data_IF_978016069384
#
_entry.id   IF_978016069384
#
_cell.length_a   1.000
_cell.length_b   1.000
_cell.length_c   1.000
_cell.angle_alpha   90.00
_cell.angle_beta   90.00
_cell.angle_gamma   90.00
#
_symmetry.space_group_name_H-M   'P 1'
#
loop_
_entity.id
_entity.type
_entity.pdbx_description
1 polymer ?
#
# COMPACT_ATOMS: atom_id res chain seq x y z
N UNK A 1 4.61 5.00 13.68
CA UNK A 1 3.75 5.86 14.64
C UNK A 1 3.88 7.16 13.38
N UNK A 2 2.88 7.59 12.86
CA UNK A 2 2.85 9.05 11.78
C UNK A 2 3.34 9.93 12.55
N UNK A 3 4.10 10.41 12.56
CA UNK A 3 5.04 11.73 13.41
C UNK A 3 4.62 12.97 13.07
N UNK A 4 3.86 13.18 11.84
CA UNK A 4 2.87 14.21 11.35
C UNK A 4 1.85 14.98 12.48
N UNK A 5 1.32 14.12 13.17
CA UNK A 5 0.31 14.98 14.11
C UNK A 5 0.94 15.30 15.22
N UNK A 6 2.77 15.57 15.39
CA UNK A 6 3.23 15.71 16.62
C UNK A 6 3.32 17.40 16.74
N UNK A 7 2.82 17.91 17.47
CA UNK A 7 3.20 19.41 17.82
C UNK A 7 4.96 20.10 18.09
N UNK A 8 5.09 20.79 17.62
CA UNK A 8 6.11 21.53 17.60
C UNK A 8 6.50 22.30 18.18
N UNK A 9 7.77 22.91 19.01
CA UNK A 9 7.57 24.24 19.85
C UNK A 9 7.18 25.35 19.25
N UNK A 10 6.58 25.38 17.84
CA UNK A 10 6.32 26.47 17.45
C UNK A 10 5.20 26.62 17.34
N UNK A 11 3.79 25.43 17.57
CA UNK A 11 2.73 25.51 18.05
C UNK A 11 1.95 24.40 17.36
N UNK A 12 2.82 24.72 15.86
CA UNK A 12 2.27 23.87 14.78
C UNK A 12 2.64 22.22 14.89
N UNK A 13 1.74 21.56 13.86
CA UNK A 13 2.25 20.25 13.82
C UNK A 13 3.31 19.77 12.63
N UNK A 14 3.87 18.86 13.02
CA UNK A 14 4.78 18.62 12.35
C UNK A 14 4.44 18.68 10.38
N UNK A 15 3.32 17.89 10.22
CA UNK A 15 2.69 17.52 9.38
C UNK A 15 2.20 19.04 8.66
N UNK A 16 1.80 19.94 9.59
CA UNK A 16 1.34 21.16 8.71
C UNK A 16 2.71 22.05 8.48
N UNK A 17 3.67 22.41 9.15
CA UNK A 17 4.85 22.78 8.89
C UNK A 17 5.48 22.41 7.53
N UNK A 18 5.68 20.97 7.21
CA UNK A 18 6.31 20.23 6.30
C UNK A 18 5.21 20.34 5.13
N UNK A 19 4.22 20.70 5.20
CA UNK A 19 3.39 20.77 4.36
C UNK A 19 3.15 22.46 3.92
N UNK A 20 3.55 23.53 4.39
CA UNK A 20 3.69 24.64 4.44
C UNK A 20 3.92 25.21 3.19
N UNK A 21 4.94 25.06 2.43
CA UNK A 21 5.83 25.26 1.49
C UNK A 21 4.85 24.98 -0.14
N UNK A 22 4.07 23.82 0.35
CA UNK A 22 3.34 22.80 -0.84
C UNK A 22 1.93 23.99 -0.79
N UNK A 23 1.70 24.74 0.48
CA UNK A 23 0.39 25.08 0.69
C UNK A 23 0.39 26.68 0.10
N UNK A 24 1.92 27.09 0.35
CA UNK A 24 1.86 28.50 -0.22
C UNK A 24 2.06 28.34 -1.89
N UNK A 25 2.48 27.39 -2.43
CA UNK A 25 2.38 27.40 -3.93
C UNK A 25 1.63 26.79 -4.45
N UNK A 26 0.43 26.34 -3.75
CA UNK A 26 -0.86 25.83 -4.39
C UNK A 26 -0.53 24.21 -4.60
N UNK A 27 -0.09 23.58 -4.78
CA UNK A 27 1.10 22.33 -4.85
C UNK A 27 0.02 21.22 -3.81
N UNK A 28 -1.05 20.54 -4.16
CA UNK A 28 -1.49 18.99 -3.79
C UNK A 28 -0.81 17.71 -3.96
N UNK A 29 -0.40 17.00 -2.85
CA UNK A 29 -0.12 15.80 -3.06
C UNK A 29 -0.86 14.86 -3.93
N UNK A 30 -0.52 14.10 -5.12
CA UNK A 30 -1.28 12.99 -5.56
C UNK A 30 -1.05 12.24 -5.32
N UNK A 31 -2.29 11.09 -5.04
CA UNK A 31 -2.14 9.65 -4.54
C UNK A 31 -2.68 8.86 -5.83
N UNK A 32 -2.01 7.94 -6.11
CA UNK A 32 -2.34 6.77 -7.64
C UNK A 32 -2.73 5.44 -6.69
N UNK A 33 -3.61 4.93 -6.36
CA UNK A 33 -3.93 3.91 -6.27
C UNK A 33 -4.32 2.61 -7.42
N UNK A 34 -3.45 1.95 -7.48
CA UNK A 34 -3.62 0.87 -8.67
C UNK A 34 -4.20 -0.03 -8.21
N UNK A 35 -5.60 -0.74 -8.57
CA UNK A 35 -5.59 -2.15 -7.14
C UNK A 35 -6.79 -1.41 -6.37
N UNK A 36 -7.55 -0.79 -6.65
CA UNK A 36 -7.81 0.62 -5.46
C UNK A 36 -9.11 -0.34 -4.37
N UNK A 37 -9.13 -1.67 -4.34
CA UNK A 37 -10.25 -2.18 -3.58
C UNK A 37 -10.38 -1.85 -2.27
N UNK A 38 -11.57 -1.40 -2.10
CA UNK A 38 -11.62 -1.15 -0.66
C UNK A 38 -11.34 0.34 -0.04
N UNK A 39 -10.75 1.09 -0.88
CA UNK A 39 -9.81 2.56 -0.73
C UNK A 39 -8.62 2.22 -0.28
N UNK A 40 -8.00 3.52 -0.13
CA UNK A 40 -7.12 4.01 0.33
C UNK A 40 -6.90 4.38 2.25
N UNK A 41 -5.94 3.51 2.78
CA UNK A 41 -6.27 3.19 3.98
C UNK A 41 -4.39 3.54 4.59
N UNK A 42 -3.56 3.14 4.48
CA UNK A 42 -2.50 3.43 3.81
C UNK A 42 -2.02 4.58 4.85
N UNK A 43 -2.49 5.99 4.28
CA UNK A 43 -2.53 6.99 4.96
C UNK A 43 -3.36 7.64 5.93
N UNK A 44 -2.20 8.47 6.84
CA UNK A 44 -2.68 9.47 8.08
C UNK A 44 -3.52 10.45 7.31
N UNK A 45 -4.51 10.52 8.54
CA UNK A 45 -5.63 11.28 8.23
C UNK A 45 -5.16 13.24 7.86
N UNK A 46 -3.81 13.30 8.64
CA UNK A 46 -3.26 14.29 7.87
C UNK A 46 -2.87 14.31 6.98
N UNK A 47 -2.33 13.80 6.02
CA UNK A 47 -2.13 13.66 5.00
C UNK A 47 -2.88 13.43 3.75
N UNK A 48 -3.81 12.68 3.89
CA UNK A 48 -5.10 12.52 3.12
C UNK A 48 -5.65 13.92 3.11
N UNK A 49 -5.68 14.46 4.24
CA UNK A 49 -6.53 15.81 4.28
C UNK A 49 -5.97 16.71 3.18
N UNK A 50 -4.76 16.79 2.77
CA UNK A 50 -3.77 17.44 1.60
C UNK A 50 -3.89 17.04 0.61
N UNK A 51 -4.15 15.67 0.66
CA UNK A 51 -3.79 15.45 -1.28
C UNK A 51 -5.32 14.89 -1.66
N UNK A 52 -4.74 14.51 -3.31
CA UNK A 52 -6.23 14.35 -3.96
C UNK A 52 -5.63 12.83 -4.02
N UNK A 53 -6.45 12.04 -3.89
CA UNK A 53 -6.66 10.28 -4.33
C UNK A 53 -7.29 10.55 -6.07
N UNK A 54 -6.19 9.92 -6.90
CA UNK A 54 -7.27 8.47 -8.14
C UNK A 54 -6.95 6.94 -7.64
N UNK A 55 -8.00 6.54 -7.57
CA UNK A 55 -8.20 4.68 -8.02
C UNK A 55 -8.38 4.39 -8.99
N UNK A 56 -8.31 3.58 -9.34
CA UNK A 56 -8.48 2.59 -10.40
C UNK A 56 -8.82 0.77 -10.15
N UNK A 57 -9.92 0.85 -10.31
CA UNK A 57 -10.30 -0.84 -10.25
C UNK A 57 -11.12 -1.11 -11.03
N UNK A 58 -10.30 -2.15 -11.81
CA UNK A 58 -11.29 -2.87 -13.03
C UNK A 58 -12.45 -3.90 -12.66
N UNK A 59 -12.75 -4.07 -11.29
CA UNK A 59 -13.63 -5.07 -11.02
C UNK A 59 -15.34 -4.31 -10.79
N UNK A 60 -15.92 -4.70 -11.53
CA UNK A 60 -17.24 -3.61 -11.69
C UNK A 60 -18.30 -3.58 -10.40
N UNK A 61 -17.89 -4.96 -9.54
CA UNK A 61 -18.60 -4.36 -8.02
C UNK A 61 -17.85 -4.05 -7.27
N UNK A 62 -16.87 -4.07 -7.37
CA UNK A 62 -15.68 -3.08 -6.23
C UNK A 62 -15.50 -2.06 -6.36
N UNK A 63 -15.53 -1.63 -7.46
CA UNK A 63 -15.88 -0.42 -8.28
C UNK A 63 -17.65 0.45 -7.93
N UNK A 64 -18.31 -0.16 -8.15
CA UNK A 64 -19.72 0.47 -7.45
C UNK A 64 -19.70 0.65 -6.37
N UNK A 65 -18.49 -0.04 -4.95
CA UNK A 65 -18.87 0.11 -3.61
C UNK A 65 -17.90 0.83 -3.55
N UNK A 66 -16.64 1.33 -4.01
CA UNK A 66 -15.87 2.51 -3.99
C UNK A 66 -17.09 3.64 -4.55
N UNK A 67 -17.44 3.39 -5.56
CA UNK A 67 -18.24 4.67 -6.00
C UNK A 67 -19.33 5.59 -4.54
N UNK A 68 -20.20 4.59 -4.43
CA UNK A 68 -20.88 4.93 -2.89
C UNK A 68 -20.04 5.01 -1.67
N UNK A 69 -18.91 4.84 -1.35
CA UNK A 69 -18.56 4.92 -0.32
C UNK A 69 -19.10 3.50 0.62
N UNK A 70 -19.15 2.42 0.16
CA UNK A 70 -19.65 1.62 1.35
C UNK A 70 -18.94 0.28 1.03
N UNK A 71 -17.85 -0.06 1.12
CA UNK A 71 -16.78 -0.86 0.59
C UNK A 71 -16.63 -1.93 1.87
N UNK A 72 -16.08 -3.14 1.68
CA UNK A 72 -15.90 -4.42 2.71
C UNK A 72 -15.27 -3.53 3.99
N UNK A 73 -13.94 -2.79 4.01
CA UNK A 73 -13.84 -1.73 4.78
C UNK A 73 -14.42 -0.57 5.63
N UNK A 74 -14.90 0.27 5.02
CA UNK A 74 -16.32 0.92 5.09
C UNK A 74 -17.09 0.23 6.19
N UNK A 75 -17.65 -0.59 6.38
CA UNK A 75 -18.07 -1.89 6.70
C UNK A 75 -17.43 -2.04 8.48
N UNK A 76 -16.17 -2.52 8.01
CA UNK A 76 -15.47 -3.17 9.16
C UNK A 76 -14.90 -1.88 10.02
N UNK A 77 -14.81 -0.64 9.39
CA UNK A 77 -14.02 0.07 10.23
C UNK A 77 -15.35 0.65 11.10
N UNK A 78 -16.67 0.94 10.75
CA UNK A 78 -17.96 1.40 11.58
C UNK A 78 -18.16 0.08 12.84
N UNK A 79 -18.08 -1.01 12.30
CA UNK A 79 -17.90 -2.22 13.41
C UNK A 79 -16.45 -2.21 14.55
N UNK A 80 -15.42 -1.33 14.14
CA UNK A 80 -14.09 -1.53 14.87
C UNK A 80 -13.75 0.02 15.49
N UNK A 81 -14.83 1.00 15.39
CA UNK A 81 -14.65 2.16 15.49
C UNK A 81 -13.23 3.10 14.96
N UNK A 82 -13.12 2.53 13.97
CA UNK A 82 -11.48 2.99 13.25
C UNK A 82 -12.23 4.13 12.38
N UNK A 83 -11.22 5.64 12.15
CA UNK A 83 -11.69 6.18 11.30
C UNK A 83 -10.67 6.26 9.75
N UNK A 84 -11.52 6.15 8.70
CA UNK A 84 -11.34 6.37 7.49
C UNK A 84 -10.86 7.83 7.11
N UNK A 85 -9.48 7.78 7.01
CA UNK A 85 -9.11 8.93 6.10
C UNK A 85 -9.53 9.74 4.50
N UNK A 86 -10.05 10.94 5.01
CA UNK A 86 -10.50 11.84 4.21
C UNK A 86 -9.56 12.80 3.26
N UNK A 87 -9.50 12.18 1.90
CA UNK A 87 -8.73 12.74 0.49
C UNK A 87 -9.71 14.11 0.96
N UNK A 88 -8.48 15.32 0.37
CA UNK A 88 -8.81 16.82 0.05
C UNK A 88 -10.15 16.34 -1.60
N UNK A 89 -9.62 15.64 -2.00
CA UNK A 89 -10.23 14.98 -3.05
C UNK A 89 -10.32 13.59 -3.45
N UNK A 90 -11.14 13.05 -4.12
CA UNK A 90 -11.30 11.53 -4.34
C UNK A 90 -11.93 10.99 -5.51
N UNK A 91 -11.68 10.49 -7.00
CA UNK A 91 -11.44 9.91 -8.07
C UNK A 91 -11.39 8.93 -8.27
N UNK A 92 -12.20 7.69 -8.48
CA UNK A 92 -12.31 5.92 -9.05
C UNK A 92 -12.76 6.86 -10.30
N UNK A 93 -11.74 5.65 -11.01
CA UNK A 93 -12.18 5.06 -12.50
C UNK A 93 -12.46 3.49 -12.50
N UNK A 94 -13.49 3.36 -13.19
CA UNK A 94 -13.13 1.41 -13.71
C UNK A 94 -12.47 1.24 -14.97
N UNK A 95 -11.62 0.92 -14.95
CA UNK A 95 -10.71 0.65 -15.74
C UNK A 95 -9.49 0.27 -14.87
N UNK A 96 -8.80 -0.71 -15.71
CA UNK A 96 -7.43 -1.39 -15.47
C UNK A 96 -6.70 -0.23 -15.90
N UNK A 97 -5.37 0.04 -15.03
CA UNK A 97 -4.06 0.40 -15.47
C UNK A 97 -3.13 -0.97 -15.92
N UNK A 98 -2.39 -0.76 -17.21
CA UNK A 98 -1.42 -1.78 -17.68
C UNK A 98 -0.48 -1.26 -18.25
N UNK A 99 0.12 -2.03 -19.28
CA UNK A 99 1.04 -1.44 -20.35
C UNK A 99 1.00 -0.95 -21.89
N UNK A 100 -0.53 -1.01 -21.92
CA UNK A 100 -0.92 -0.34 -23.08
C UNK A 100 -2.45 -0.12 -22.84
N UNK A 101 -2.86 1.07 -23.86
CA UNK A 101 -4.39 1.03 -24.29
C UNK A 101 -4.84 -0.04 -24.95
N UNK A 102 -5.11 -0.68 -24.04
CA UNK A 102 -6.15 -1.90 -25.39
C UNK A 102 -7.59 -2.60 -24.73
N UNK A 103 -7.90 -3.51 -24.95
CA UNK A 103 -8.81 -3.73 -24.19
C UNK A 103 -8.58 -5.54 -23.77
N UNK A 104 -8.60 -5.84 -22.54
CA UNK A 104 -8.17 -7.19 -21.71
C UNK A 104 -9.58 -8.08 -21.13
N UNK A 105 -9.04 -9.38 -20.76
CA UNK A 105 -9.94 -9.98 -19.80
C UNK A 105 -9.59 -10.01 -18.92
N UNK A 106 -10.62 -9.66 -18.23
CA UNK A 106 -10.83 -9.38 -16.15
C UNK A 106 -11.19 -11.39 -16.15
N UNK A 107 -10.73 -11.74 -15.47
CA UNK A 107 -10.90 -12.81 -14.46
C UNK A 107 -11.34 -12.80 -12.91
N UNK A 108 -12.51 -12.82 -12.89
CA UNK A 108 -13.36 -12.66 -11.51
C UNK A 108 -12.97 -13.94 -10.73
N UNK A 109 -12.26 -13.48 -9.70
CA UNK A 109 -12.05 -14.69 -8.68
C UNK A 109 -13.05 -14.79 -7.66
N UNK A 110 -12.33 -16.07 -7.04
CA UNK A 110 -13.49 -16.30 -6.21
C UNK A 110 -13.25 -15.44 -4.98
N UNK A 111 -12.01 -14.61 -4.34
CA UNK A 111 -11.68 -13.91 -3.22
C UNK A 111 -11.80 -12.89 -4.57
N UNK A 112 -12.41 -10.98 -4.28
CA UNK A 112 -12.88 -10.24 -5.25
C UNK A 112 -11.46 -9.34 -5.08
N UNK A 113 -10.36 -9.92 -4.13
CA UNK A 113 -8.64 -9.45 -4.16
C UNK A 113 -7.73 -9.63 -5.03
N UNK A 114 -7.98 -10.84 -5.16
CA UNK A 114 -7.61 -12.40 -6.45
C UNK A 114 -8.18 -11.70 -7.30
N UNK A 115 -8.92 -10.21 -7.98
CA UNK A 115 -9.05 -10.33 -9.29
C UNK A 115 -7.73 -9.85 -10.43
N UNK A 116 -7.60 -11.01 -11.62
CA UNK A 116 -6.48 -10.05 -12.27
C UNK A 116 -6.42 -10.43 -13.87
N UNK A 117 -5.64 -9.67 -14.42
CA UNK A 117 -5.92 -9.46 -15.69
C UNK A 117 -4.63 -10.62 -15.93
N UNK A 118 -4.18 -11.49 -15.35
CA UNK A 118 -2.65 -12.55 -15.80
C UNK A 118 -3.19 -13.89 -15.86
N UNK A 119 -4.90 -14.04 -16.13
CA UNK A 119 -5.04 -15.38 -16.80
C UNK A 119 -5.67 -16.41 -15.70
N UNK A 120 -6.37 -17.87 -15.44
CA UNK A 120 -6.32 -18.52 -14.57
C UNK A 120 -4.75 -18.87 -14.06
N UNK A 121 -5.13 -19.49 -12.69
CA UNK A 121 -3.65 -19.69 -11.76
C UNK A 121 -3.46 -21.39 -12.81
N UNK A 122 -2.27 -21.74 -12.83
CA UNK A 122 -1.69 -22.88 -13.26
C UNK A 122 -2.42 -24.38 -12.32
N UNK A 123 -2.44 -25.10 -12.78
CA UNK A 123 -3.25 -26.14 -11.80
C UNK A 123 -2.69 -27.09 -10.34
N UNK A 124 -1.15 -26.41 -10.73
CA UNK A 124 -0.25 -26.60 -9.00
C UNK A 124 -0.71 -25.93 -8.08
N UNK A 125 -1.63 -25.12 -8.47
CA UNK A 125 -1.70 -23.94 -7.38
C UNK A 125 -2.86 -25.09 -6.46
N UNK A 126 -3.78 -25.83 -7.30
CA UNK A 126 -4.71 -26.10 -6.51
C UNK A 126 -4.45 -26.95 -5.67
N UNK A 127 -3.68 -27.81 -5.80
CA UNK A 127 -3.37 -28.41 -4.55
C UNK A 127 -2.41 -28.92 -3.94
N UNK A 128 -1.23 -27.69 -4.11
CA UNK A 128 0.40 -27.37 -3.39
C UNK A 128 0.01 -25.98 -2.74
N UNK A 129 -1.12 -25.41 -2.94
CA UNK A 129 -0.36 -24.08 -1.86
C UNK A 129 -1.52 -23.81 -1.26
N UNK A 130 -1.45 -23.98 0.50
CA UNK A 130 -2.43 -23.85 1.49
C UNK A 130 -2.10 -22.82 2.12
N UNK A 131 -2.71 -21.72 2.25
CA UNK A 131 -2.86 -20.72 3.23
C UNK A 131 -2.98 -20.76 4.33
N UNK A 132 -3.02 -20.13 5.56
CA UNK A 132 -3.02 -20.14 6.56
C UNK A 132 -3.81 -19.51 6.97
N UNK A 133 -5.16 -18.79 6.47
CA UNK A 133 -5.61 -17.34 6.69
C UNK A 133 -5.34 -17.02 8.50
N UNK A 134 -4.78 -15.89 8.49
CA UNK A 134 -4.81 -15.15 9.93
C UNK A 134 -4.65 -16.45 10.95
N UNK A 135 -3.27 -17.02 10.50
CA UNK A 135 -2.78 -18.20 11.52
C UNK A 135 -3.45 -19.09 12.24
N UNK A 136 -4.71 -19.27 11.69
CA UNK A 136 -5.88 -20.71 12.18
C UNK A 136 -4.98 -21.99 11.34
N UNK A 137 -4.25 -22.44 12.33
CA UNK A 137 -3.66 -24.13 11.43
C UNK A 137 -4.73 -24.70 11.32
N UNK A 138 -5.73 -24.58 11.82
CA UNK A 138 -6.58 -25.60 11.71
C UNK A 138 -8.08 -25.82 10.44
N UNK A 139 -7.40 -24.64 9.48
CA UNK A 139 -8.29 -24.25 8.42
C UNK A 139 -7.22 -23.87 7.09
N UNK A 140 -6.79 -25.38 6.89
CA UNK A 140 -6.62 -25.75 5.50
C UNK A 140 -7.32 -25.33 4.86
N UNK A 141 -7.35 -24.70 3.99
CA UNK A 141 -7.45 -24.25 2.55
C UNK A 141 -6.99 -23.80 1.24
N UNK A 142 -7.27 -23.96 -0.10
CA UNK A 142 -6.51 -24.16 -0.68
C UNK A 142 -6.64 -22.89 -1.75
N UNK A 143 -5.44 -21.96 -1.49
CA UNK A 143 -5.62 -20.39 -2.41
C UNK A 143 -6.26 -20.28 -3.31
N UNK A 144 -6.08 -21.31 -4.40
CA UNK A 144 -6.86 -21.49 -5.16
C UNK A 144 -8.55 -21.48 -5.06
N UNK A 145 -9.39 -22.52 -4.00
CA UNK A 145 -10.60 -21.95 -3.77
C UNK A 145 -11.08 -21.55 -3.15
N UNK A 146 -10.12 -20.49 -2.22
CA UNK A 146 -10.68 -19.56 -1.74
C UNK A 146 -10.52 -18.18 -2.20
N UNK A 147 -9.21 -17.72 -3.31
CA UNK A 147 -8.46 -16.70 -3.18
C UNK A 147 -8.62 -16.75 -5.14
N UNK A 148 -7.83 -17.64 -5.98
CA UNK A 148 -8.05 -17.21 -6.82
C UNK A 148 -8.39 -17.98 -8.21
N UNK A 149 -9.39 -19.17 -7.76
CA UNK A 149 -10.33 -19.24 -8.67
C UNK A 149 -11.28 -18.42 -9.48
N UNK A 150 -11.07 -18.82 -10.82
CA UNK A 150 -11.72 -17.54 -11.76
C UNK A 150 -13.65 -18.44 -11.26
N UNK A 151 -14.24 -17.47 -11.52
CA UNK A 151 -15.84 -17.54 -11.06
C UNK A 151 -16.32 -16.71 -12.50
N UNK A 152 -16.05 -15.92 -12.90
CA UNK A 152 -16.40 -15.30 -14.00
C UNK A 152 -15.25 -14.52 -14.99
N UNK A 153 -15.21 -14.38 -15.91
CA UNK A 153 -14.85 -13.48 -17.01
C UNK A 153 -15.30 -12.15 -18.15
N UNK A 154 -14.71 -11.07 -17.54
CA UNK A 154 -15.39 -10.20 -18.43
C UNK A 154 -13.99 -9.26 -19.61
N UNK A 155 -15.08 -8.42 -20.02
CA UNK A 155 -13.71 -7.62 -21.23
C UNK A 155 -13.60 -6.54 -19.95
N UNK A 156 -12.56 -5.69 -19.83
CA UNK A 156 -11.89 -4.34 -19.32
C UNK A 156 -11.16 -3.52 -19.92
N UNK A 157 -11.40 -2.26 -20.05
CA UNK A 157 -10.82 -1.31 -20.80
C UNK A 157 -9.25 -1.14 -19.90
N UNK A 158 -7.72 -1.27 -20.46
CA UNK A 158 -7.05 -0.95 -20.29
C UNK A 158 -6.42 0.17 -20.37
N UNK A 159 -5.56 1.10 -19.45
CA UNK A 159 -4.82 2.56 -19.85
C UNK A 159 -3.28 2.30 -19.30
N UNK A 160 -2.55 2.81 -20.41
CA UNK A 160 -1.17 3.01 -19.54
C UNK A 160 -1.42 4.25 -18.43
N UNK A 161 -0.50 4.48 -17.41
CA UNK A 161 -0.72 5.09 -16.56
C UNK A 161 -0.25 6.93 -17.02
N UNK A 162 0.95 6.42 -17.98
CA UNK A 162 1.22 7.55 -18.35
C UNK A 162 0.93 8.34 -19.68
N UNK A 163 -0.24 7.93 -19.71
CA UNK A 163 -1.80 8.43 -20.47
C UNK A 163 -2.90 8.83 -19.71
N UNK A 164 -2.67 8.74 -18.42
CA UNK A 164 -3.55 9.11 -17.57
C UNK A 164 -3.54 10.84 -16.35
N UNK A 165 -2.19 10.87 -16.90
CA UNK A 165 -1.81 12.36 -15.77
C UNK A 165 -0.90 13.60 -17.15
N UNK A 166 -1.54 14.52 -16.71
CA UNK A 166 -0.64 15.31 -17.73
C UNK A 166 0.58 15.57 -17.45
N UNK A 167 1.36 16.61 -18.58
CA UNK A 167 2.89 16.17 -18.47
C UNK A 167 3.49 16.61 -17.15
N UNK A 168 3.22 17.84 -16.65
CA UNK A 168 3.64 18.68 -15.39
C UNK A 168 2.89 17.43 -13.77
N UNK A 169 2.39 16.97 -14.08
CA UNK A 169 1.63 16.28 -12.72
C UNK A 169 2.75 15.37 -12.25
N UNK A 170 2.84 15.28 -11.02
CA UNK A 170 3.69 14.33 -10.06
C UNK A 170 2.81 13.40 -9.39
N UNK A 171 3.34 12.26 -8.78
CA UNK A 171 2.88 11.38 -8.18
C UNK A 171 3.73 10.80 -7.11
N UNK A 172 2.99 11.72 -6.19
CA UNK A 172 3.56 11.74 -4.83
C UNK A 172 3.78 10.13 -4.15
N UNK A 173 2.54 9.62 -4.04
CA UNK A 173 2.82 8.54 -4.03
C UNK A 173 1.65 7.18 -4.86
N UNK A 174 2.70 5.95 -5.84
CA UNK A 174 1.57 5.32 -6.23
C UNK A 174 1.82 3.67 -5.60
N UNK A 175 0.49 3.37 -5.08
CA UNK A 175 -0.06 1.87 -4.73
C UNK A 175 -0.59 1.39 -5.93
N UNK A 176 0.41 0.25 -6.13
CA UNK A 176 0.11 -1.10 -7.00
C UNK A 176 0.23 -2.26 -6.63
N UNK A 177 -1.39 -3.00 -6.90
CA UNK A 177 -1.77 -4.25 -6.03
C UNK A 177 -2.90 -4.73 -7.13
N UNK A 178 -2.36 -5.61 -8.00
CA UNK A 178 -3.35 -5.95 -9.19
C UNK A 178 -2.62 -7.26 -9.34
N UNK A 179 -2.57 -8.16 -8.50
CA UNK A 179 -2.56 -9.55 -8.19
C UNK A 179 -1.59 -9.94 -9.44
N UNK A 180 -0.30 -9.89 -9.30
CA UNK A 180 0.91 -10.14 -10.57
C UNK A 180 0.93 -9.37 -11.70
N UNK A 181 0.58 -7.97 -11.73
CA UNK A 181 0.03 -7.60 -12.92
C UNK A 181 1.23 -6.05 -12.84
N UNK A 182 2.25 -5.78 -11.91
CA UNK A 182 2.52 -4.89 -11.45
C UNK A 182 3.79 -4.59 -12.46
N UNK A 183 4.41 -5.34 -12.94
CA UNK A 183 5.42 -5.16 -13.94
C UNK A 183 4.61 -4.63 -15.38
N UNK A 184 3.13 -4.55 -15.49
CA UNK A 184 2.99 -4.36 -16.56
C UNK A 184 2.07 -3.15 -16.38
N UNK A 185 1.92 -2.67 -15.12
CA UNK A 185 1.59 -1.08 -14.68
C UNK A 185 2.69 -0.12 -15.16
N UNK A 186 3.83 -0.80 -14.31
CA UNK A 186 5.24 -0.07 -14.29
C UNK A 186 5.44 0.43 -15.92
N UNK A 187 5.09 -0.98 -16.72
CA UNK A 187 5.78 -0.42 -18.35
C UNK A 187 5.20 0.36 -18.55
N UNK A 188 3.58 0.47 -18.01
CA UNK A 188 2.75 1.87 -18.55
C UNK A 188 2.85 2.74 -18.03
N UNK A 189 3.86 3.13 -16.78
CA UNK A 189 4.37 3.70 -16.47
C UNK A 189 5.80 4.81 -16.67
N UNK A 190 6.23 4.10 -17.86
CA UNK A 190 7.81 4.24 -18.37
C UNK A 190 8.47 5.39 -18.05
N UNK A 191 7.41 6.26 -18.86
CA UNK A 191 7.47 7.81 -19.07
C UNK A 191 7.82 8.79 -18.10
N UNK A 192 6.83 8.45 -17.04
CA UNK A 192 6.67 9.03 -15.85
C UNK A 192 7.39 8.47 -14.67
N UNK A 193 8.08 7.71 -14.53
CA UNK A 193 9.51 7.09 -14.23
C UNK A 193 10.94 7.79 -14.35
N UNK A 194 11.13 7.60 -15.72
CA UNK A 194 12.30 8.25 -16.55
C UNK A 194 12.19 9.45 -16.31
N UNK A 195 11.16 10.68 -16.73
CA UNK A 195 11.01 11.89 -15.81
C UNK A 195 10.86 12.26 -14.87
N UNK A 196 11.47 11.47 -13.59
CA UNK A 196 11.02 11.62 -12.27
C UNK A 196 9.80 12.38 -11.51
N UNK A 197 8.96 11.48 -12.58
CA UNK A 197 7.49 12.37 -11.92
C UNK A 197 6.37 11.33 -11.21
N UNK A 198 7.39 10.17 -10.85
CA UNK A 198 6.60 9.22 -9.18
C UNK A 198 7.88 9.29 -8.32
N UNK A 199 7.41 9.80 -7.35
CA UNK A 199 8.60 9.84 -5.91
C UNK A 199 9.08 8.80 -5.33
N UNK A 200 6.96 7.92 -4.81
CA UNK A 200 7.42 7.11 -4.00
C UNK A 200 6.49 5.84 -4.70
N UNK A 201 6.74 4.59 -4.62
CA UNK A 201 5.77 3.30 -4.54
C UNK A 201 6.36 2.37 -3.79
N UNK A 202 4.49 1.76 -3.62
CA UNK A 202 4.46 0.80 -2.90
C UNK A 202 3.95 -0.23 -3.77
N UNK A 203 4.85 -1.42 -3.64
CA UNK A 203 4.35 -2.69 -5.23
C UNK A 203 3.99 -3.76 -4.24
N UNK A 204 2.55 -4.30 -4.27
CA UNK A 204 2.26 -6.15 -3.59
C UNK A 204 3.46 -6.58 -4.62
N UNK A 205 3.92 -7.95 -4.23
CA UNK A 205 5.10 -8.82 -4.91
C UNK A 205 4.75 -10.32 -4.60
N UNK A 206 4.37 -10.82 -5.81
CA UNK A 206 4.96 -12.69 -5.38
C UNK A 206 6.02 -12.99 -5.24
N UNK A 207 6.16 -13.79 -4.07
CA UNK A 207 7.06 -14.13 -4.31
C UNK A 207 7.42 -15.60 -5.35
N UNK A 208 6.76 -15.96 -5.82
CA UNK A 208 6.88 -17.05 -6.80
C UNK A 208 5.51 -17.27 -7.99
N UNK A 209 6.20 -17.33 -9.01
CA UNK A 209 4.81 -17.05 -10.49
C UNK A 209 3.79 -18.78 -9.77
N UNK A 210 2.34 -18.13 -10.34
CA UNK A 210 1.52 -19.47 -10.41
C UNK A 210 0.64 -18.73 -11.16
N UNK A 211 0.33 -17.80 -12.39
CA UNK A 211 0.22 -17.30 -13.52
C UNK A 211 1.26 -17.89 -14.57
N UNK A 212 0.73 -18.55 -16.31
CA UNK A 212 1.80 -18.78 -17.00
C UNK A 212 2.71 -17.82 -16.77
N UNK A 213 2.35 -16.57 -17.40
CA UNK A 213 3.54 -15.62 -16.53
C UNK A 213 3.04 -14.82 -16.18
N UNK A 214 4.10 -14.79 -15.15
CA UNK A 214 3.84 -13.51 -13.69
C UNK A 214 5.19 -13.49 -13.41
N UNK A 215 5.95 -11.92 -13.31
CA UNK A 215 6.59 -11.10 -12.72
C UNK A 215 6.58 -11.21 -11.37
N UNK A 216 7.88 -11.69 -11.20
CA UNK A 216 7.73 -12.01 -9.04
C UNK A 216 8.53 -10.45 -8.86
N UNK A 217 9.08 -10.21 -7.73
CA UNK A 217 9.70 -9.47 -6.96
C UNK A 217 10.76 -9.27 -7.44
N UNK A 218 11.40 -9.97 -8.32
CA UNK A 218 12.73 -9.68 -8.87
C UNK A 218 12.97 -9.06 -9.99
N UNK A 219 11.82 -9.18 -11.21
CA UNK A 219 11.20 -8.32 -12.23
C UNK A 219 10.91 -7.40 -11.89
N UNK A 220 10.26 -7.01 -10.78
CA UNK A 220 9.46 -5.57 -10.83
C UNK A 220 10.68 -4.68 -9.97
N UNK A 221 11.36 -5.26 -9.19
CA UNK A 221 13.15 -4.37 -8.79
C UNK A 221 13.78 -4.00 -9.15
N UNK A 222 14.08 -5.03 -10.57
CA UNK A 222 15.00 -4.67 -11.93
C UNK A 222 14.60 -3.33 -13.00
N UNK A 223 13.20 -3.82 -13.13
CA UNK A 223 12.66 -2.85 -13.36
C UNK A 223 12.86 -0.96 -13.13
N UNK A 224 12.22 -0.93 -11.72
CA UNK A 224 11.75 -0.05 -11.02
C UNK A 224 13.65 0.74 -10.51
N UNK A 225 14.56 -0.05 -10.49
CA UNK A 225 16.08 0.29 -10.50
C UNK A 225 16.24 0.70 -11.40
N UNK A 226 16.40 0.44 -12.74
CA UNK A 226 16.69 0.46 -14.04
C UNK A 226 15.62 2.40 -14.14
N UNK A 227 14.53 2.29 -13.95
CA UNK A 227 14.04 3.32 -13.96
C UNK A 227 14.15 4.52 -12.64
N UNK A 228 15.58 4.35 -11.88
CA UNK A 228 16.24 5.49 -11.30
C UNK A 228 15.89 5.67 -9.95
N UNK A 229 14.44 4.62 -9.63
CA UNK A 229 14.15 3.95 -8.09
C UNK A 229 15.05 2.87 -7.27
N UNK A 230 14.91 3.46 -6.30
CA UNK A 230 15.62 2.49 -5.21
C UNK A 230 14.74 2.09 -4.18
N UNK A 231 15.11 0.58 -3.81
CA UNK A 231 14.39 -0.09 -2.85
C UNK A 231 14.51 0.24 -1.65
N UNK A 232 14.22 0.59 -0.73
CA UNK A 232 14.26 1.27 0.78
C UNK A 232 13.44 0.30 1.77
N UNK A 233 12.80 -0.65 1.73
CA UNK A 233 11.98 -1.33 2.56
C UNK A 233 11.32 -2.48 1.97
N UNK A 234 11.09 -3.10 2.67
CA UNK A 234 10.21 -4.30 2.40
C UNK A 234 8.93 -5.22 3.90
N UNK A 235 7.94 -5.21 3.46
CA UNK A 235 7.23 -5.58 4.61
C UNK A 235 6.87 -6.86 3.87
N UNK A 236 7.27 -7.51 4.76
CA UNK A 236 6.76 -9.24 4.64
C UNK A 236 5.42 -9.78 6.02
N UNK A 237 4.98 -8.72 6.30
CA UNK A 237 3.83 -9.04 6.62
C UNK A 237 2.74 -9.60 5.94
N UNK A 238 2.81 -10.43 5.52
CA UNK A 238 1.71 -11.47 4.84
C UNK A 238 1.65 -12.44 4.84
N UNK A 239 0.84 -12.99 4.30
CA UNK A 239 0.31 -14.95 4.95
C UNK A 239 1.50 -15.86 3.87
N UNK A 240 1.82 -16.76 5.12
CA UNK A 240 3.11 -17.85 4.25
C UNK A 240 2.65 -18.87 3.98
N UNK A 241 2.32 -19.78 3.09
CA UNK A 241 2.20 -20.82 2.03
C UNK A 241 2.68 -22.20 2.97
N UNK A 242 1.95 -23.07 2.72
CA UNK A 242 2.30 -23.86 2.89
C UNK A 242 2.62 -24.91 1.73
N UNK A 243 3.45 -25.25 1.49
CA UNK A 243 3.62 -26.17 0.03
C UNK A 243 3.18 -27.91 0.36
N UNK A 244 1.89 -28.49 -0.44
CA UNK A 244 1.39 -29.75 -0.41
C UNK A 244 0.67 -30.17 0.79
N UNK A 245 0.72 -31.60 0.96
CA UNK A 245 -0.17 -32.03 2.00
C UNK A 245 0.50 -32.26 3.67
N UNK A 246 1.73 -32.24 3.89
CA UNK A 246 3.15 -32.72 4.51
C UNK A 246 2.62 -31.64 5.38
N UNK A 247 1.95 -31.91 7.02
CA UNK A 247 1.73 -31.22 8.17
C UNK A 247 2.61 -31.06 9.24
N UNK A 248 3.49 -30.36 9.46
CA UNK A 248 4.29 -30.35 10.76
C UNK A 248 4.38 -29.01 11.43
N UNK A 249 3.93 -29.16 13.06
CA UNK A 249 3.94 -28.40 13.33
C UNK A 249 4.85 -27.17 13.19
N UNK A 250 4.34 -25.75 13.86
CA UNK A 250 4.61 -24.52 13.09
C UNK A 250 6.40 -24.58 14.17
N UNK A 251 6.32 -24.73 15.48
CA UNK A 251 7.94 -24.66 15.63
C UNK A 251 9.01 -26.02 14.98
N UNK A 252 8.69 -26.72 14.34
CA UNK A 252 9.56 -27.58 13.80
C UNK A 252 9.61 -27.14 12.07
N UNK A 253 8.94 -26.21 11.71
CA UNK A 253 9.19 -25.77 10.15
C UNK A 253 8.84 -24.17 10.11
N UNK A 254 9.26 -23.85 8.64
CA UNK A 254 9.28 -22.36 8.47
C UNK A 254 8.55 -22.59 7.06
N UNK A 255 7.49 -21.26 7.46
CA UNK A 255 6.75 -21.32 6.08
C UNK A 255 7.46 -20.22 4.76
N UNK A 256 7.35 -20.78 4.23
CA UNK A 256 7.67 -20.06 2.36
C UNK A 256 6.88 -18.73 2.75
N UNK A 257 7.38 -17.69 2.36
CA UNK A 257 7.07 -16.43 1.55
C UNK A 257 5.80 -16.76 0.44
N UNK A 258 5.06 -16.16 0.79
CA UNK A 258 4.05 -16.51 -0.63
C UNK A 258 4.16 -14.67 -1.30
N UNK A 259 3.95 -13.22 -0.77
CA UNK A 259 3.65 -12.44 -1.49
C UNK A 259 4.18 -11.33 -0.17
N UNK A 260 4.50 -9.93 -0.48
CA UNK A 260 5.24 -9.20 0.26
C UNK A 260 4.87 -7.38 0.12
N UNK A 261 4.95 -6.42 0.47
CA UNK A 261 4.86 -5.13 -0.19
C UNK A 261 6.34 -4.81 -0.07
N UNK A 262 7.06 -4.28 -1.43
CA UNK A 262 8.34 -2.93 -1.41
C UNK A 262 7.73 -2.21 -1.95
N UNK A 263 8.42 -1.14 -1.00
CA UNK A 263 8.47 0.16 -0.86
C UNK A 263 9.79 0.84 -1.49
N UNK A 264 9.44 1.79 -2.60
CA UNK A 264 10.86 2.42 -3.74
C UNK A 264 10.42 4.17 -3.35
N UNK A 265 11.13 4.88 -3.50
CA UNK A 265 11.29 5.82 -3.39
C UNK A 265 12.48 6.46 -4.82
N UNK A 266 12.17 7.77 -5.75
CA UNK A 266 13.03 7.93 -6.67
C UNK A 266 14.39 8.04 -5.68
N UNK A 267 15.23 7.67 -6.33
CA UNK A 267 16.67 7.74 -5.98
C UNK A 267 17.52 9.21 -6.26
N UNK A 268 17.22 9.56 -4.70
CA UNK A 268 17.95 11.21 -4.55
C UNK A 268 19.22 11.56 -5.25
N UNK A 269 20.37 9.87 -4.93
CA UNK A 269 21.80 10.25 -5.37
C UNK A 269 21.90 9.44 -7.14
N UNK A 270 20.79 9.50 -7.40
CA UNK A 270 20.80 9.39 -8.90
C UNK A 270 19.86 9.83 -10.03
N UNK A 271 19.41 10.90 -8.96
CA UNK A 271 18.14 11.83 -9.98
C UNK A 271 18.55 12.94 -9.47
N UNK A 272 18.17 14.01 -10.16
CA UNK A 272 18.08 15.84 -10.10
C UNK A 272 16.93 15.55 -9.63
N UNK A 273 16.66 15.66 -8.33
CA UNK A 273 14.96 16.44 -7.86
C UNK A 273 14.52 17.56 -7.30
N UNK A 274 13.84 18.35 -8.23
CA UNK A 274 13.48 19.85 -7.75
C UNK A 274 13.47 20.25 -5.86
N UNK A 275 13.55 21.25 -5.92
CA UNK A 275 13.44 21.54 -4.14
C UNK A 275 11.46 21.34 -4.27
N UNK A 276 10.51 21.62 -4.22
CA UNK A 276 9.67 21.31 -4.42
C UNK A 276 9.02 19.58 -3.72
N UNK A 277 9.39 19.07 -5.08
CA UNK A 277 9.81 17.33 -5.30
C UNK A 277 10.06 16.64 -3.88
N UNK A 278 11.24 17.10 -3.76
CA UNK A 278 11.96 17.00 -2.18
C UNK A 278 11.43 16.56 -1.18
N UNK A 279 10.91 18.02 -1.03
CA UNK A 279 9.48 18.40 -0.01
C UNK A 279 7.95 17.47 0.16
N UNK A 280 8.09 17.17 -1.04
CA UNK A 280 6.64 16.28 -1.79
C UNK A 280 7.42 14.77 -0.99
N UNK A 281 8.47 14.15 -1.65
CA UNK A 281 8.93 13.16 -1.34
C UNK A 281 9.43 13.12 0.38
N UNK A 282 9.91 13.42 0.70
CA UNK A 282 10.30 13.84 2.03
C UNK A 282 8.67 13.70 3.34
N UNK A 283 8.05 14.27 2.82
CA UNK A 283 6.45 14.37 3.58
C UNK A 283 5.98 12.77 3.45
N UNK A 284 5.93 12.40 2.21
CA UNK A 284 5.25 10.97 2.18
C UNK A 284 6.39 10.01 2.98
N UNK A 285 7.66 9.94 3.13
CA UNK A 285 8.49 9.40 4.14
C UNK A 285 8.46 9.78 5.43
N UNK A 286 7.66 10.41 5.87
CA UNK A 286 7.30 10.95 7.49
C UNK A 286 5.99 10.18 7.74
N UNK A 287 5.46 9.93 6.38
CA UNK A 287 4.16 8.92 7.08
C UNK A 287 4.52 7.35 7.22
N UNK A 288 5.17 7.05 6.51
CA UNK A 288 6.27 5.42 6.55
C UNK A 288 6.85 5.32 7.38
N UNK A 289 7.74 6.70 8.15
CA UNK A 289 8.64 6.87 9.00
C UNK A 289 9.80 6.62 8.87
N UNK A 290 10.47 6.91 7.32
CA UNK A 290 11.67 6.91 7.36
C UNK A 290 12.01 8.78 7.72
N UNK A 291 12.16 8.68 8.99
CA UNK A 291 11.99 10.14 9.43
C UNK A 291 13.81 10.84 9.09
N UNK A 292 14.77 10.24 9.51
CA UNK A 292 15.82 10.78 9.73
C UNK A 292 16.38 11.23 7.96
N UNK A 293 16.16 10.35 6.76
CA UNK A 293 16.05 10.39 5.63
C UNK A 293 14.79 11.67 4.83
N UNK A 294 13.72 11.57 5.45
CA UNK A 294 13.15 12.55 5.12
C UNK A 294 13.71 14.38 5.78
N UNK A 295 14.36 14.75 6.94
CA UNK A 295 14.79 15.50 7.56
C UNK A 295 16.19 15.76 6.37
N UNK A 296 17.10 14.90 6.49
CA UNK A 296 17.87 14.98 5.15
C UNK A 296 17.44 15.73 3.82
N UNK A 297 16.24 15.02 3.33
CA UNK A 297 15.48 15.76 2.46
C UNK A 297 15.26 16.95 2.40
N UNK A 298 14.33 17.30 3.44
CA UNK A 298 13.76 18.54 3.85
C UNK A 298 15.15 19.88 4.15
N UNK A 299 16.36 19.52 4.33
CA UNK A 299 17.44 20.14 4.61
C UNK A 299 18.02 20.30 3.39
N UNK A 300 17.76 19.46 2.41
CA UNK A 300 18.65 19.43 1.00
C UNK A 300 17.37 20.47 0.02
N UNK A 301 15.86 20.25 0.11
CA UNK A 301 15.08 21.55 -0.47
C UNK A 301 14.90 22.92 -0.05
N UNK A 302 15.54 23.21 1.16
CA UNK A 302 16.44 24.13 1.61
C UNK A 302 14.88 25.05 1.67
N UNK A 303 13.41 24.67 1.27
CA UNK A 303 12.03 25.53 1.66
C UNK A 303 11.62 25.69 2.99
N UNK A 304 12.64 25.31 4.19
CA UNK A 304 11.98 25.42 5.50
C UNK A 304 13.37 25.70 6.21
N UNK A 305 12.83 27.52 7.14
CA UNK A 305 13.77 27.50 8.11
C UNK A 305 14.55 26.68 8.59
N UNK A 306 16.22 27.47 8.93
CA UNK A 306 16.90 26.29 10.40
C UNK A 306 15.68 26.19 11.51
N UNK A 307 15.51 27.12 12.11
CA UNK A 307 14.38 27.10 13.21
C UNK A 307 13.40 26.14 13.06
N UNK A 308 12.61 26.06 12.09
CA UNK A 308 11.96 24.73 11.96
C UNK A 308 12.42 23.67 11.32
N UNK A 309 13.38 23.18 10.76
CA UNK A 309 13.86 21.74 11.13
C UNK A 309 14.25 21.48 12.26
N UNK A 310 14.71 22.49 13.64
CA UNK A 310 15.11 22.41 14.71
C UNK A 310 14.16 22.22 15.64
N UNK A 311 12.97 22.36 15.03
CA UNK A 311 11.51 22.31 15.75
C UNK A 311 10.85 20.73 15.86
N UNK A 312 10.80 20.98 14.23
CA UNK A 312 10.76 19.35 13.85
C UNK A 312 11.58 18.41 14.55
N UNK A 313 12.67 18.71 14.53
CA UNK A 313 13.63 17.02 14.62
C UNK A 313 13.70 17.16 16.28
N UNK A 314 13.57 18.24 17.32
CA UNK A 314 13.26 18.26 18.70
C UNK A 314 12.14 17.82 18.59
N UNK A 315 10.81 17.76 18.05
CA UNK A 315 9.23 17.04 18.08
C UNK A 315 9.57 15.58 18.04
N UNK A 316 10.22 14.82 16.84
CA UNK A 316 10.88 14.06 16.75
C UNK A 316 11.70 12.95 17.85
N UNK A 317 12.53 14.18 18.43
CA UNK A 317 13.74 13.57 19.67
C UNK A 317 12.61 13.66 21.12
N UNK A 318 11.83 14.01 21.06
CA UNK A 318 11.15 14.01 22.28
C UNK A 318 10.53 12.94 22.24
N UNK A 319 10.83 11.82 23.88
CA UNK A 319 10.40 10.17 23.46
C UNK A 319 8.71 10.25 23.55
N UNK A 320 8.29 9.11 22.86
CA UNK A 320 6.89 9.11 22.85
C UNK A 320 6.06 8.76 24.41
N UNK A 321 5.34 9.67 24.68
CA UNK A 321 4.24 9.32 25.78
C UNK A 321 3.87 7.93 26.00
N UNK A 322 5.07 7.94 27.22
CA UNK A 322 5.89 6.86 27.81
C UNK A 322 4.36 6.21 29.02
N UNK A 323 3.42 6.92 28.64
CA UNK A 323 1.66 6.27 29.21
C UNK A 323 1.44 5.07 29.24
N UNK A 324 1.06 4.03 29.95
CA UNK A 324 0.82 2.85 30.23
C UNK A 324 -0.68 2.47 29.03
N UNK A 325 -1.41 3.53 28.87
CA UNK A 325 -2.40 4.16 27.77
C UNK A 325 -1.82 3.88 26.37
N UNK A 326 -1.07 4.69 26.08
CA UNK A 326 0.09 4.59 24.51
C UNK A 326 0.77 3.22 24.44
N UNK A 327 1.20 2.56 25.72
CA UNK A 327 2.03 1.43 25.31
C UNK A 327 0.95 0.30 25.00
N UNK A 328 0.08 0.21 25.84
CA UNK A 328 -1.16 -0.51 25.46
C UNK A 328 -1.60 -0.39 23.70
N UNK A 329 -2.00 1.16 23.62
CA UNK A 329 -2.54 1.58 22.18
C UNK A 329 -1.80 0.98 21.18
N UNK A 330 -0.32 1.08 21.44
CA UNK A 330 1.25 0.63 20.48
C UNK A 330 1.20 -0.87 20.57
N UNK A 331 1.09 -1.63 21.71
CA UNK A 331 0.93 -2.87 21.85
C UNK A 331 -0.33 -3.44 21.26
N UNK A 332 -1.63 -3.02 21.02
CA UNK A 332 -2.70 -3.18 20.85
C UNK A 332 -2.97 -3.18 19.09
N UNK A 333 -2.04 -1.75 18.21
CA UNK A 333 -2.50 -2.06 17.13
C UNK A 333 -1.41 -2.71 16.95
N UNK A 334 -0.02 -3.48 17.11
CA UNK A 334 0.77 -4.41 16.58
C UNK A 334 0.26 -5.73 17.05
N UNK A 335 -0.66 -5.84 17.63
CA UNK A 335 -1.59 -7.24 17.62
C UNK A 335 -1.98 -7.39 16.24
N UNK A 336 -1.47 -8.71 15.46
CA UNK A 336 -2.20 -9.34 14.07
C UNK A 336 -3.65 -9.33 14.28
N UNK A 337 -4.70 -8.69 13.36
CA UNK A 337 -6.29 -9.00 13.46
C UNK A 337 -6.54 -10.23 13.55
N UNK A 338 -5.65 -11.27 13.32
CA UNK A 338 -5.61 -12.83 14.30
C UNK A 338 -5.88 -12.71 15.08
N UNK A 339 -4.89 -12.46 16.04
CA UNK A 339 -4.66 -12.12 17.64
C UNK A 339 -5.94 -11.83 18.62
N UNK A 340 -6.89 -10.63 17.37
CA UNK A 340 -7.77 -10.22 18.68
C UNK A 340 -8.99 -11.30 18.16
N UNK A 341 -9.13 -11.69 16.92
CA UNK A 341 -9.93 -12.95 16.60
C UNK A 341 -10.16 -14.27 18.00
N UNK A 342 -8.60 -14.40 18.01
CA UNK A 342 -8.45 -15.72 19.20
C UNK A 342 -8.92 -15.39 20.32
N UNK A 343 -8.56 -13.92 21.29
CA UNK A 343 -9.22 -13.59 21.95
C UNK A 343 -10.62 -13.65 22.56
N UNK A 344 -11.28 -12.89 21.09
CA UNK A 344 -12.68 -12.88 21.23
C UNK A 344 -13.06 -14.22 21.24
N UNK A 345 -12.27 -15.60 20.47
CA UNK A 345 -13.08 -16.65 20.50
C UNK A 345 -13.09 -17.47 21.82
N UNK A 346 -11.98 -16.98 22.51
CA UNK A 346 -11.50 -17.25 23.70
C UNK A 346 -12.94 -16.85 25.13
N UNK A 347 -12.87 -15.35 24.47
CA UNK A 347 -13.71 -14.78 26.11
C UNK A 347 -15.04 -15.18 25.58
N UNK A 348 -15.38 -15.16 24.36
CA UNK A 348 -16.69 -16.39 24.24
C UNK A 348 -17.13 -17.51 24.71
N UNK A 349 -16.31 -18.22 24.48
CA UNK A 349 -15.93 -19.77 24.85
C UNK A 349 -16.18 -19.63 26.60
N UNK A 350 -15.29 -18.88 27.12
CA UNK A 350 -15.54 -18.51 28.99
C UNK A 350 -17.13 -18.55 29.17
N UNK A 351 -17.84 -17.41 28.05
CA UNK A 351 -18.94 -16.90 28.53
C UNK A 351 -20.15 -18.27 28.10
N UNK A 352 -20.12 -19.07 27.18
CA UNK A 352 -21.12 -20.06 27.42
C UNK A 352 -20.79 -21.28 28.76
N UNK A 353 -19.50 -21.07 29.10
CA UNK A 353 -19.11 -21.89 29.90
C UNK A 353 -19.79 -21.54 31.44
N UNK A 354 -19.98 -20.62 31.59
CA UNK A 354 -21.11 -20.07 32.78
C UNK A 354 -23.02 -20.07 32.32
#
# INVERSE_FOLDING_TARGET
MAVLGRTTRMGLTIGELVARPLREAGVSPLVVDVGARNGMFLLPPEYAALATLVGFEPNPEEYAKLARGETDMHAWSRQHNRQIPRFRNERYFDCAVWDSDCTHTLYVTQGPGACTLMGPTQPLMENTCFLYPWGDPRRRTSVHDVHTRVVSEGEIRCRPLDDLFGPDETVDFLKVDVEGGELHVFKGAQRMFSQGRILFVQAEFQAFPYYREHPVFGDQHAFLNRCGMRLIDLNLDHPRYQRGGVDLPDDCSRWPLFAGDALFMIDPDRNEIPPMDRQRLALILLVFGFNSLALSLLAEAGLLGREELSAIETSMRSRPDRSRKRRLLDAWNRVPVAAYEAVLKLTNAFRKLR
#
